data_IF_043881834267
#
_entry.id   IF_043881834267
#
_cell.length_a   1.000
_cell.length_b   1.000
_cell.length_c   1.000
_cell.angle_alpha   90.00
_cell.angle_beta   90.00
_cell.angle_gamma   90.00
#
_symmetry.space_group_name_H-M   'P 1'
#
loop_
_entity.id
_entity.type
_entity.pdbx_description
1 polymer ?
#
# COMPACT_ATOMS: atom_id res chain seq x y z
N UNK A 1 14.72 -53.02 -52.59
CA UNK A 1 15.14 -51.83 -53.00
C UNK A 1 14.55 -50.81 -52.11
N UNK A 2 15.53 -49.81 -51.15
CA UNK A 2 15.25 -49.23 -50.16
C UNK A 2 15.43 -47.57 -50.96
N UNK A 3 14.22 -46.76 -51.05
CA UNK A 3 14.68 -45.43 -51.77
C UNK A 3 14.95 -44.42 -50.65
N UNK A 4 16.29 -44.12 -50.65
CA UNK A 4 16.46 -42.99 -49.49
C UNK A 4 16.25 -41.43 -50.18
N UNK A 5 14.96 -40.66 -49.70
CA UNK A 5 14.72 -39.47 -49.87
C UNK A 5 15.59 -38.39 -49.36
N UNK A 6 16.79 -38.32 -49.51
CA UNK A 6 17.26 -37.02 -49.72
C UNK A 6 17.04 -35.46 -49.63
N UNK A 7 16.22 -35.04 -48.65
CA UNK A 7 15.71 -33.31 -48.96
C UNK A 7 17.06 -32.72 -48.63
N UNK A 8 16.98 -32.04 -49.53
CA UNK A 8 18.52 -30.69 -49.59
C UNK A 8 18.08 -29.70 -48.49
N UNK A 9 18.96 -29.10 -47.73
CA UNK A 9 18.84 -28.25 -46.87
C UNK A 9 18.84 -26.56 -47.61
N UNK A 10 18.32 -26.76 -48.70
CA UNK A 10 18.15 -25.61 -49.73
C UNK A 10 16.34 -25.32 -49.82
N UNK A 11 15.52 -26.57 -49.66
CA UNK A 11 14.42 -26.67 -49.56
C UNK A 11 13.74 -26.05 -48.28
N UNK A 12 14.39 -25.92 -46.98
CA UNK A 12 13.64 -25.89 -45.77
C UNK A 12 13.74 -24.16 -45.21
N UNK A 13 14.62 -23.21 -46.35
CA UNK A 13 15.00 -22.10 -46.65
C UNK A 13 13.54 -20.97 -47.14
N UNK A 14 12.81 -21.85 -48.16
CA UNK A 14 11.90 -21.03 -48.91
C UNK A 14 10.80 -21.32 -47.71
N UNK A 15 10.35 -22.22 -46.92
CA UNK A 15 9.11 -22.19 -45.61
C UNK A 15 8.79 -20.74 -44.97
N UNK A 16 9.69 -20.00 -44.58
CA UNK A 16 9.65 -19.43 -43.58
C UNK A 16 8.93 -17.58 -43.55
N UNK A 17 8.13 -17.53 -45.15
CA UNK A 17 7.99 -16.59 -45.64
C UNK A 17 6.55 -16.45 -44.93
N UNK A 18 6.14 -17.04 -44.37
CA UNK A 18 4.57 -16.97 -43.88
C UNK A 18 4.57 -16.62 -42.63
N UNK A 19 4.24 -15.30 -42.70
CA UNK A 19 4.02 -14.67 -41.01
C UNK A 19 2.52 -15.20 -41.06
N UNK A 20 2.43 -16.04 -39.74
CA UNK A 20 1.34 -16.33 -39.08
C UNK A 20 0.83 -14.95 -38.71
N UNK A 21 -0.29 -14.49 -39.35
CA UNK A 21 -1.16 -13.43 -38.69
C UNK A 21 -1.74 -14.29 -37.85
N UNK A 22 -1.21 -14.26 -36.58
CA UNK A 22 -2.53 -14.72 -35.30
C UNK A 22 -3.74 -13.97 -35.47
N UNK A 23 -4.66 -14.57 -35.99
CA UNK A 23 -5.91 -13.60 -36.08
C UNK A 23 -5.75 -13.21 -34.76
N UNK A 24 -6.11 -11.84 -34.94
CA UNK A 24 -6.43 -11.05 -33.52
C UNK A 24 -7.91 -11.82 -33.00
N UNK A 25 -7.73 -12.03 -31.51
CA UNK A 25 -7.97 -12.33 -30.47
C UNK A 25 -9.35 -11.43 -30.56
N UNK A 26 -10.55 -11.53 -31.95
CA UNK A 26 -11.35 -10.08 -31.94
C UNK A 26 -12.58 -10.80 -30.86
N UNK A 27 -13.02 -9.65 -29.76
CA UNK A 27 -13.67 -10.12 -28.85
C UNK A 27 -12.90 -10.65 -28.44
N UNK A 28 -12.64 -10.35 -26.76
CA UNK A 28 -12.20 -10.89 -25.32
C UNK A 28 -13.53 -11.60 -25.09
N UNK A 29 -12.98 -12.76 -24.69
CA UNK A 29 -14.20 -13.72 -24.20
C UNK A 29 -14.94 -13.01 -22.93
N UNK A 30 -15.66 -12.92 -22.17
CA UNK A 30 -15.83 -12.13 -20.89
C UNK A 30 -15.80 -13.34 -20.08
N UNK A 31 -14.77 -12.65 -19.43
CA UNK A 31 -14.19 -13.66 -18.47
C UNK A 31 -15.46 -14.42 -17.44
N UNK A 32 -15.55 -15.34 -17.32
CA UNK A 32 -16.28 -16.06 -16.81
C UNK A 32 -16.46 -15.37 -14.97
N UNK A 33 -15.24 -15.12 -14.22
CA UNK A 33 -15.28 -14.29 -12.67
C UNK A 33 -15.39 -13.24 -13.34
N UNK A 34 -16.16 -12.24 -12.45
CA UNK A 34 -16.35 -10.56 -12.51
C UNK A 34 -14.83 -10.26 -12.17
N UNK A 35 -14.42 -8.70 -12.85
CA UNK A 35 -13.26 -8.23 -11.69
C UNK A 35 -13.22 -6.98 -11.74
N UNK A 36 -12.56 -6.20 -11.38
CA UNK A 36 -12.41 -4.77 -11.31
C UNK A 36 -13.53 -4.27 -12.37
N UNK A 37 -13.93 -3.30 -11.63
CA UNK A 37 -14.91 -2.07 -12.93
C UNK A 37 -15.04 -1.10 -12.51
N UNK A 38 -15.68 0.32 -12.66
CA UNK A 38 -15.70 1.28 -12.60
C UNK A 38 -16.19 1.69 -10.90
N UNK A 39 -17.05 1.13 -10.29
CA UNK A 39 -17.99 1.36 -9.01
C UNK A 39 -17.18 -0.08 -8.43
N UNK A 40 -16.16 -0.35 -8.29
CA UNK A 40 -15.42 -1.49 -7.42
C UNK A 40 -13.68 -1.37 -7.58
N UNK A 41 -13.42 -1.98 -6.17
CA UNK A 41 -12.28 -1.62 -5.44
C UNK A 41 -10.95 -1.97 -6.21
N UNK A 42 -10.35 -1.23 -6.57
CA UNK A 42 -8.71 -1.73 -7.51
C UNK A 42 -7.86 -1.80 -6.75
N UNK A 43 -7.22 -3.24 -7.25
CA UNK A 43 -5.66 -4.14 -6.56
C UNK A 43 -4.97 -3.14 -6.83
N UNK A 44 -4.53 -2.78 -5.73
CA UNK A 44 -2.78 -2.22 -6.34
C UNK A 44 -1.49 -2.94 -5.09
N UNK A 45 -0.36 -2.74 -5.59
CA UNK A 45 0.51 -3.06 -4.99
C UNK A 45 1.83 -1.62 -4.80
N UNK A 46 2.22 -2.18 -3.73
CA UNK A 46 3.69 -0.67 -3.13
C UNK A 46 4.02 -0.71 -2.03
N UNK A 47 4.85 0.54 -1.78
CA UNK A 47 5.24 1.77 -2.19
C UNK A 47 6.09 0.88 -3.16
N UNK A 48 6.33 1.43 -4.65
CA UNK A 48 6.80 0.86 -5.44
C UNK A 48 8.23 1.77 -5.51
N UNK A 49 9.46 1.37 -5.12
CA UNK A 49 10.46 2.47 -5.35
C UNK A 49 11.05 2.13 -6.33
N UNK A 50 11.70 4.00 -6.68
CA UNK A 50 12.14 3.80 -7.93
C UNK A 50 13.26 2.92 -9.00
N UNK A 51 13.97 1.79 -8.42
CA UNK A 51 14.73 0.89 -9.27
C UNK A 51 13.66 -0.15 -9.64
N UNK A 52 12.06 -0.10 -9.11
CA UNK A 52 11.47 -1.02 -9.83
C UNK A 52 10.75 -0.44 -10.63
N UNK A 53 10.51 0.77 -11.12
CA UNK A 53 9.89 1.61 -11.93
C UNK A 53 10.62 1.48 -13.54
N UNK A 54 11.10 0.29 -13.75
CA UNK A 54 11.87 -0.32 -15.24
C UNK A 54 11.08 -1.01 -15.85
N UNK A 55 11.09 -1.77 -17.31
CA UNK A 55 10.40 -2.61 -17.88
C UNK A 55 9.86 -3.59 -17.15
N UNK A 56 11.08 -4.16 -16.62
CA UNK A 56 11.10 -5.76 -16.15
C UNK A 56 9.92 -5.59 -14.84
N UNK A 57 10.71 -4.52 -13.61
CA UNK A 57 10.09 -4.34 -12.62
C UNK A 57 8.30 -4.49 -12.88
N UNK A 58 8.49 -3.38 -13.79
CA UNK A 58 6.85 -2.85 -14.31
C UNK A 58 5.91 -4.28 -14.57
N UNK A 59 6.80 -5.58 -15.67
CA UNK A 59 6.30 -6.83 -16.01
C UNK A 59 6.18 -7.49 -15.33
N UNK A 60 6.43 -7.92 -14.05
CA UNK A 60 6.52 -8.98 -12.95
C UNK A 60 4.73 -8.23 -12.53
N UNK A 61 4.51 -6.47 -12.18
CA UNK A 61 3.44 -6.55 -11.55
C UNK A 61 2.31 -7.23 -12.69
N UNK A 62 2.17 -6.83 -13.46
CA UNK A 62 1.55 -7.26 -14.60
C UNK A 62 1.28 -8.89 -14.85
N UNK A 63 1.93 -9.73 -14.83
CA UNK A 63 1.98 -11.38 -14.17
C UNK A 63 0.79 -11.22 -13.45
N UNK A 64 0.90 -10.63 -12.60
CA UNK A 64 -0.12 -11.48 -11.01
C UNK A 64 -1.07 -10.17 -11.73
N UNK A 65 -1.57 -9.31 -12.77
CA UNK A 65 -2.58 -9.34 -13.05
C UNK A 65 -2.90 -8.02 -12.57
N UNK A 66 -1.94 -7.30 -11.66
CA UNK A 66 -1.99 -5.90 -11.36
C UNK A 66 -1.74 -4.86 -12.03
N UNK A 67 -2.77 -3.64 -12.32
CA UNK A 67 -2.82 -2.99 -13.24
C UNK A 67 -2.53 -1.24 -12.24
N UNK A 68 -2.60 -1.29 -10.76
CA UNK A 68 -2.51 -0.23 -10.33
C UNK A 68 -1.64 -0.32 -8.87
N UNK A 69 -0.55 0.54 -9.16
CA UNK A 69 0.63 0.69 -7.78
C UNK A 69 0.54 1.84 -7.05
N UNK A 70 0.85 2.04 -5.76
CA UNK A 70 1.44 3.61 -4.97
C UNK A 70 2.42 3.51 -5.25
N UNK A 71 2.93 5.04 -5.80
CA UNK A 71 4.50 5.28 -5.76
C UNK A 71 4.84 5.50 -4.08
N UNK A 72 6.20 5.49 -3.98
CA UNK A 72 6.73 5.66 -2.77
C UNK A 72 7.21 7.51 -2.85
N UNK A 73 7.96 8.56 -1.72
CA UNK A 73 8.31 9.80 -1.76
C UNK A 73 9.35 9.95 -2.21
N UNK A 74 10.08 9.11 -3.58
CA UNK A 74 11.59 9.30 -4.46
C UNK A 74 10.91 10.72 -5.16
N UNK A 75 11.91 11.29 -5.52
CA UNK A 75 12.24 12.27 -5.51
C UNK A 75 11.10 13.97 -4.90
N UNK A 76 10.32 13.43 -3.94
CA UNK A 76 10.51 14.26 -2.66
C UNK A 76 11.02 15.75 -2.55
N UNK A 77 10.77 17.09 -2.31
CA UNK A 77 9.34 17.60 -3.48
C UNK A 77 9.43 17.56 -4.55
N UNK A 78 8.24 16.48 -4.72
CA UNK A 78 7.51 16.85 -5.99
C UNK A 78 7.67 17.48 -7.17
N UNK A 79 7.85 17.95 -8.53
CA UNK A 79 7.46 18.77 -9.15
C UNK A 79 6.92 17.94 -10.24
N UNK A 80 5.52 18.83 -11.00
CA UNK A 80 4.89 18.35 -12.10
C UNK A 80 5.18 17.44 -12.76
N UNK A 81 6.52 17.72 -13.48
CA UNK A 81 7.07 17.38 -14.81
C UNK A 81 7.87 15.96 -13.98
N UNK A 82 8.63 16.10 -12.68
CA UNK A 82 8.63 14.06 -12.29
C UNK A 82 7.36 13.50 -12.02
N UNK A 83 6.62 13.71 -11.65
CA UNK A 83 5.03 13.01 -11.69
C UNK A 83 4.42 12.53 -12.85
N UNK A 84 4.51 13.41 -13.70
CA UNK A 84 4.49 13.60 -14.99
C UNK A 84 4.98 12.17 -15.68
N UNK A 85 6.04 12.52 -15.67
CA UNK A 85 7.28 11.64 -16.16
C UNK A 85 7.13 10.41 -15.62
N UNK A 86 6.78 9.85 -14.47
CA UNK A 86 6.87 8.85 -13.95
C UNK A 86 5.21 8.05 -14.63
N UNK A 87 4.06 8.96 -14.05
CA UNK A 87 2.45 8.52 -15.07
C UNK A 87 2.80 7.98 -16.16
N UNK A 88 3.67 8.82 -16.93
CA UNK A 88 3.35 8.77 -18.64
C UNK A 88 4.18 7.07 -18.74
N UNK A 89 5.14 6.98 -18.05
CA UNK A 89 5.86 5.52 -17.94
C UNK A 89 5.05 4.51 -17.40
N UNK A 90 4.43 4.84 -16.34
CA UNK A 90 3.58 3.38 -15.95
C UNK A 90 2.50 3.53 -16.98
N UNK A 91 1.95 4.00 -17.80
CA UNK A 91 0.99 4.06 -18.73
C UNK A 91 1.52 3.32 -19.73
N UNK A 92 2.56 4.03 -20.64
CA UNK A 92 2.95 3.42 -21.30
C UNK A 92 3.04 1.49 -21.46
N UNK A 93 3.40 0.98 -20.44
CA UNK A 93 3.31 -0.29 -19.59
C UNK A 93 2.08 -0.71 -19.07
N UNK A 94 1.20 -0.16 -19.50
CA UNK A 94 -0.08 -0.91 -18.86
C UNK A 94 -0.71 -0.90 -17.18
N UNK A 95 0.32 0.02 -16.53
CA UNK A 95 -0.08 0.74 -15.18
C UNK A 95 -0.15 1.82 -14.52
N UNK A 96 -1.10 1.85 -13.93
CA UNK A 96 -1.36 3.33 -13.50
C UNK A 96 -1.39 3.78 -12.03
N UNK A 97 -0.99 5.15 -11.41
CA UNK A 97 -0.88 5.12 -9.77
C UNK A 97 -2.24 5.65 -9.48
N UNK A 98 -2.88 5.60 -8.37
CA UNK A 98 -3.58 6.09 -8.02
C UNK A 98 -3.53 6.70 -6.22
N UNK A 99 -2.30 6.30 -5.78
CA UNK A 99 -1.54 6.90 -4.46
C UNK A 99 -0.29 6.96 -4.44
N UNK A 100 0.13 7.98 -3.69
CA UNK A 100 1.48 8.48 -3.56
C UNK A 100 1.74 9.08 -1.90
N UNK A 101 2.44 8.48 -1.21
CA UNK A 101 3.16 8.82 0.11
C UNK A 101 3.91 9.94 0.22
N UNK A 102 3.47 10.64 1.40
CA UNK A 102 4.45 11.90 1.57
C UNK A 102 5.47 11.52 2.79
N UNK A 103 6.65 11.54 2.65
CA UNK A 103 7.84 11.15 3.71
C UNK A 103 7.83 11.13 4.98
N UNK A 104 7.55 9.87 5.48
CA UNK A 104 7.60 9.60 7.28
C UNK A 104 8.76 8.94 7.73
N UNK A 105 10.02 8.57 6.76
CA UNK A 105 11.05 8.16 7.24
C UNK A 105 12.00 8.50 6.09
N UNK A 106 13.32 8.60 6.28
CA UNK A 106 14.82 9.30 6.10
C UNK A 106 14.90 10.60 6.03
N UNK A 107 15.77 11.08 4.81
CA UNK A 107 15.96 13.18 5.08
C UNK A 107 14.97 14.18 5.32
N UNK A 108 14.29 13.47 3.94
CA UNK A 108 12.68 14.13 3.52
C UNK A 108 11.47 14.38 4.59
N UNK A 109 11.83 13.30 5.37
CA UNK A 109 10.58 13.43 6.49
C UNK A 109 10.22 14.47 7.51
N UNK A 110 11.79 15.70 7.67
CA UNK A 110 11.94 16.68 8.62
C UNK A 110 10.53 17.94 8.06
N UNK A 111 9.97 18.01 6.84
CA UNK A 111 9.58 18.83 6.05
C UNK A 111 8.13 18.17 7.05
N UNK A 112 8.09 17.21 6.96
CA UNK A 112 6.55 16.70 7.45
C UNK A 112 6.83 16.69 9.18
N UNK A 113 7.85 16.50 10.02
CA UNK A 113 8.27 16.63 11.58
C UNK A 113 7.92 18.05 11.70
N UNK A 114 8.74 19.02 11.19
CA UNK A 114 8.07 20.60 11.31
C UNK A 114 6.88 20.71 11.17
N UNK A 115 6.07 20.45 10.90
CA UNK A 115 4.22 20.44 10.28
C UNK A 115 3.69 19.36 11.79
N UNK A 116 4.17 18.36 12.13
CA UNK A 116 3.36 17.76 13.61
C UNK A 116 4.10 17.99 14.57
N UNK A 117 5.17 18.43 14.80
CA UNK A 117 5.92 18.99 16.04
C UNK A 117 5.57 20.38 15.80
N UNK A 118 5.16 21.17 15.15
CA UNK A 118 4.03 22.41 14.97
C UNK A 118 6.17 23.40 14.95
N UNK A 119 7.06 23.20 14.90
CA UNK A 119 8.24 23.57 14.76
C UNK A 119 8.74 25.24 14.18
N UNK A 120 9.36 26.38 14.03
CA UNK A 120 9.87 27.11 13.41
C UNK A 120 9.80 26.67 11.77
N UNK A 121 8.97 27.20 11.14
CA UNK A 121 9.32 26.27 9.81
C UNK A 121 8.55 25.54 8.98
N UNK A 122 7.60 25.66 9.92
CA UNK A 122 6.14 24.95 9.51
C UNK A 122 5.46 24.93 8.58
N UNK A 123 5.34 26.66 8.34
CA UNK A 123 4.42 27.31 7.23
C UNK A 123 5.12 27.35 6.03
N UNK A 124 6.70 27.19 5.74
CA UNK A 124 7.52 27.28 4.78
C UNK A 124 7.26 25.14 4.64
N UNK A 125 7.11 24.08 5.27
CA UNK A 125 6.81 23.19 4.98
C UNK A 125 5.79 22.78 4.62
N UNK A 126 4.57 23.42 4.93
CA UNK A 126 3.45 23.00 4.85
C UNK A 126 3.17 24.03 3.09
N UNK A 127 3.93 24.62 2.69
CA UNK A 127 3.83 25.66 0.97
C UNK A 127 4.76 24.34 0.71
N UNK A 128 5.76 23.42 0.88
CA UNK A 128 6.15 22.43 0.08
C UNK A 128 5.33 21.61 -0.06
N UNK A 129 4.56 21.22 0.99
CA UNK A 129 3.37 19.65 0.70
C UNK A 129 2.50 20.45 -0.52
N UNK A 130 1.77 21.61 0.15
CA UNK A 130 1.09 22.32 -0.87
C UNK A 130 1.61 22.35 -2.35
N UNK A 131 2.77 22.38 -2.41
CA UNK A 131 3.37 22.05 -3.94
C UNK A 131 3.04 20.61 -4.24
N UNK A 132 3.56 19.96 -3.77
CA UNK A 132 3.27 18.63 -3.78
C UNK A 132 2.29 18.12 -4.20
N UNK A 133 1.14 18.66 -3.41
CA UNK A 133 -0.51 18.45 -3.74
C UNK A 133 -1.09 18.94 -5.31
N UNK A 134 -0.32 19.84 -5.23
CA UNK A 134 -0.43 20.45 -6.90
C UNK A 134 -0.03 19.85 -7.90
N UNK A 135 1.30 19.86 -7.64
CA UNK A 135 1.86 18.77 -8.87
C UNK A 135 1.23 17.37 -8.91
N UNK A 136 0.82 16.59 -7.57
CA UNK A 136 0.20 15.21 -7.82
C UNK A 136 -1.46 15.51 -8.45
N UNK A 137 -2.27 16.46 -8.15
CA UNK A 137 -3.41 16.52 -9.14
C UNK A 137 -3.08 16.58 -10.68
N UNK A 138 -1.62 17.59 -11.22
CA UNK A 138 -1.50 17.91 -12.55
C UNK A 138 -0.98 16.89 -12.96
N UNK A 139 -0.38 15.93 -12.05
CA UNK A 139 -0.14 14.65 -12.73
C UNK A 139 -0.71 13.39 -12.97
N UNK A 140 -2.63 13.77 -12.56
CA UNK A 140 -3.51 12.70 -11.95
C UNK A 140 -3.38 11.73 -11.21
N UNK A 141 -2.81 12.07 -10.28
CA UNK A 141 -2.75 11.10 -9.14
C UNK A 141 -3.57 11.97 -8.10
N UNK A 142 -4.39 10.84 -7.39
CA UNK A 142 -5.59 11.21 -6.72
C UNK A 142 -5.70 11.16 -5.51
N UNK A 143 -4.51 11.04 -4.75
CA UNK A 143 -4.56 10.23 -3.58
C UNK A 143 -3.03 10.74 -3.14
N UNK A 144 -2.92 11.83 -1.80
CA UNK A 144 -1.42 11.58 -1.18
C UNK A 144 -1.93 11.01 0.47
N UNK A 145 -1.20 10.33 0.53
CA UNK A 145 -1.04 10.01 2.08
C UNK A 145 -0.09 9.87 2.52
N UNK A 146 -0.29 10.23 3.86
CA UNK A 146 0.88 10.67 5.05
C UNK A 146 -0.03 10.12 6.38
N UNK A 147 1.41 10.34 7.21
CA UNK A 147 1.28 9.56 8.74
C UNK A 147 1.35 11.02 9.79
N UNK A 148 0.57 11.30 10.69
CA UNK A 148 0.84 12.12 11.66
C UNK A 148 1.18 11.73 13.32
N UNK A 149 2.45 11.31 13.22
CA UNK A 149 3.07 11.01 14.75
C UNK A 149 4.27 11.79 15.16
N UNK A 150 4.54 12.03 16.21
CA UNK A 150 5.59 12.85 16.57
C UNK A 150 6.76 11.50 16.94
N UNK A 151 6.79 10.48 17.10
CA UNK A 151 7.50 9.28 16.74
C UNK A 151 6.42 7.87 16.71
N UNK A 152 6.84 6.92 15.77
CA UNK A 152 6.35 5.21 15.63
C UNK A 152 7.03 4.83 16.61
N UNK A 153 6.45 3.56 17.08
CA UNK A 153 6.42 2.71 17.95
C UNK A 153 7.41 1.45 17.03
N UNK A 154 7.97 1.60 16.14
CA UNK A 154 8.69 0.34 15.35
C UNK A 154 9.58 -0.22 15.96
N UNK A 155 10.29 0.25 17.17
CA UNK A 155 11.31 -0.49 18.21
C UNK A 155 10.12 -1.75 18.60
N UNK A 156 8.79 -1.92 18.93
CA UNK A 156 7.87 -3.17 19.16
C UNK A 156 7.43 -3.83 18.55
N UNK A 157 7.88 -3.97 16.80
CA UNK A 157 8.02 -4.94 16.02
C UNK A 157 9.00 -5.41 15.51
N UNK A 158 8.25 -6.95 15.57
CA UNK A 158 10.08 -8.18 15.05
C UNK A 158 9.27 -9.02 14.32
N UNK A 159 10.17 -9.43 13.69
CA UNK A 159 9.97 -10.62 12.79
C UNK A 159 9.78 -12.26 13.16
N UNK A 160 9.07 -12.86 12.87
CA UNK A 160 8.86 -14.65 14.12
C UNK A 160 8.52 -15.65 12.74
N UNK A 161 9.37 -16.56 12.60
CA UNK A 161 8.67 -17.82 11.98
C UNK A 161 7.20 -17.99 12.27
N UNK A 162 5.89 -18.12 11.69
CA UNK A 162 4.75 -18.35 11.68
C UNK A 162 4.56 -20.20 12.37
N UNK A 163 4.74 -21.04 13.20
CA UNK A 163 4.84 -22.43 13.05
C UNK A 163 3.61 -22.64 12.62
N UNK A 164 2.24 -22.55 12.40
CA UNK A 164 0.87 -22.87 12.08
C UNK A 164 0.98 -22.59 10.35
N UNK A 165 1.86 -22.50 9.89
CA UNK A 165 2.21 -21.76 8.11
C UNK A 165 4.13 -22.24 7.50
N UNK A 166 4.52 -23.60 8.42
CA UNK A 166 5.73 -24.17 7.85
C UNK A 166 6.52 -22.77 7.92
N UNK A 167 6.33 -22.04 9.14
CA UNK A 167 7.55 -21.16 9.12
C UNK A 167 7.74 -19.48 8.36
N UNK A 168 6.70 -19.69 7.42
CA UNK A 168 6.68 -18.02 6.88
C UNK A 168 6.72 -16.82 7.84
N UNK A 169 7.50 -15.95 7.34
CA UNK A 169 7.43 -14.73 8.25
C UNK A 169 6.42 -14.10 9.00
N UNK A 170 5.87 -13.91 10.01
CA UNK A 170 5.17 -12.58 10.11
C UNK A 170 5.62 -11.82 10.99
N UNK A 171 5.14 -10.68 11.15
CA UNK A 171 5.61 -9.13 11.68
C UNK A 171 4.35 -9.17 13.21
N UNK A 172 5.11 -9.22 14.38
CA UNK A 172 3.98 -9.23 15.59
C UNK A 172 4.73 -7.92 16.29
N UNK A 173 3.95 -7.30 16.93
CA UNK A 173 3.76 -6.22 17.71
C UNK A 173 3.85 -6.25 19.37
N UNK A 174 4.54 -5.86 20.03
CA UNK A 174 4.50 -5.48 21.59
C UNK A 174 5.13 -4.62 22.41
N UNK A 175 3.78 -4.38 22.84
CA UNK A 175 3.98 -2.92 23.64
C UNK A 175 4.57 -3.02 24.75
N UNK A 176 5.01 -4.27 25.39
CA UNK A 176 6.04 -4.60 26.56
C UNK A 176 7.41 -4.30 26.45
N UNK A 177 7.81 -4.54 25.17
CA UNK A 177 9.26 -3.90 24.40
C UNK A 177 9.43 -2.43 24.44
N UNK A 178 8.49 -1.42 24.55
CA UNK A 178 9.08 0.04 23.75
C UNK A 178 7.92 0.78 25.37
N UNK A 179 6.85 0.04 26.13
CA UNK A 179 6.32 1.13 27.07
C UNK A 179 7.29 1.55 27.93
N UNK A 180 8.58 1.49 27.97
CA UNK A 180 9.40 1.97 29.10
C UNK A 180 10.66 2.92 28.56
N UNK A 181 10.94 2.98 27.00
CA UNK A 181 11.59 3.43 26.57
C UNK A 181 11.56 4.80 26.82
N UNK A 182 12.61 6.08 27.10
CA UNK A 182 12.85 7.05 27.43
C UNK A 182 11.86 8.00 26.54
N UNK A 183 11.78 9.14 25.99
CA UNK A 183 11.35 10.17 25.28
C UNK A 183 12.83 10.35 24.42
N UNK A 184 12.55 10.49 22.88
CA UNK A 184 13.81 10.85 21.80
C UNK A 184 13.95 12.02 22.37
N UNK A 185 15.65 12.90 22.56
CA UNK A 185 15.60 13.63 22.72
C UNK A 185 15.53 14.91 21.90
N UNK A 186 15.37 14.77 20.81
CA UNK A 186 15.50 15.62 19.22
C UNK A 186 13.63 15.67 19.32
N UNK A 187 12.63 15.05 19.65
CA UNK A 187 11.29 15.02 19.62
C UNK A 187 11.05 15.61 21.17
N UNK A 188 11.40 15.39 22.49
CA UNK A 188 10.93 15.69 23.35
C UNK A 188 9.37 15.05 23.96
N UNK A 189 8.93 15.39 25.03
CA UNK A 189 7.64 14.95 25.00
C UNK A 189 6.42 15.66 24.14
N UNK A 190 5.67 15.28 23.37
CA UNK A 190 4.13 16.31 22.60
C UNK A 190 2.96 15.52 23.59
N UNK A 191 2.30 16.51 23.36
CA UNK A 191 0.83 16.25 23.87
C UNK A 191 -0.11 15.68 23.11
N UNK A 192 -1.31 15.20 23.43
CA UNK A 192 -2.15 14.95 22.25
C UNK A 192 -2.81 16.30 22.02
N UNK A 193 -2.80 17.02 22.53
CA UNK A 193 -4.02 18.56 22.13
C UNK A 193 -2.91 19.49 21.48
N UNK A 194 -1.33 19.05 21.43
CA UNK A 194 -0.81 20.13 20.38
C UNK A 194 -0.58 19.08 19.34
N UNK A 195 -0.89 17.76 19.36
CA UNK A 195 -0.92 17.10 17.72
C UNK A 195 -1.87 17.51 17.41
N UNK A 196 -2.94 17.43 17.89
CA UNK A 196 -4.25 17.86 17.14
C UNK A 196 -4.68 19.13 16.70
N UNK A 197 -4.43 20.13 17.50
CA UNK A 197 -4.01 21.54 16.85
C UNK A 197 -3.01 21.63 15.99
N UNK A 198 -1.76 20.80 15.76
CA UNK A 198 -1.09 20.86 14.52
C UNK A 198 -1.63 20.36 13.68
N UNK A 199 -2.02 18.97 13.56
CA UNK A 199 -2.94 18.51 12.68
C UNK A 199 -4.00 19.33 11.92
N UNK A 200 -5.14 19.95 13.12
CA UNK A 200 -6.17 21.01 12.32
C UNK A 200 -5.78 22.12 11.35
N UNK A 201 -4.33 22.94 11.94
CA UNK A 201 -3.88 23.69 11.64
C UNK A 201 -3.39 23.36 10.26
N UNK A 202 -2.23 22.12 9.91
CA UNK A 202 -1.85 21.45 8.70
C UNK A 202 -3.35 21.66 7.70
N UNK A 203 -4.25 20.62 8.09
CA UNK A 203 -5.52 20.25 7.19
C UNK A 203 -6.22 21.56 6.44
N UNK A 204 -6.02 22.52 7.65
CA UNK A 204 -7.06 24.03 6.80
C UNK A 204 -6.00 24.36 6.13
N UNK A 205 -5.16 23.91 6.21
CA UNK A 205 -4.11 25.20 5.03
C UNK A 205 -3.92 23.61 3.66
N UNK A 206 -4.19 22.50 3.69
CA UNK A 206 -3.44 21.44 2.97
C UNK A 206 -5.16 21.07 1.53
N UNK A 207 -5.69 21.08 2.54
CA UNK A 207 -7.57 20.08 2.18
C UNK A 207 -8.02 21.11 1.20
N UNK A 208 -8.22 22.49 1.06
CA UNK A 208 -8.70 23.34 0.21
C UNK A 208 -7.74 23.75 -1.10
N UNK A 209 -6.38 23.33 -0.60
CA UNK A 209 -5.51 22.75 -2.19
C UNK A 209 -5.96 21.59 -2.77
N UNK A 210 -5.88 20.44 -2.21
CA UNK A 210 -5.93 19.54 -2.58
C UNK A 210 -7.71 19.04 -2.99
N UNK A 211 -8.35 19.90 -3.05
CA UNK A 211 -10.05 20.08 -3.29
C UNK A 211 -10.04 20.57 -5.02
N UNK A 212 -9.18 22.03 -4.55
CA UNK A 212 -9.21 22.61 -5.99
C UNK A 212 -8.47 21.99 -7.32
N UNK A 213 -7.54 21.13 -7.24
CA UNK A 213 -6.87 19.74 -8.15
C UNK A 213 -7.36 18.56 -7.96
N UNK A 214 -9.04 18.44 -7.03
CA UNK A 214 -8.96 16.84 -6.97
C UNK A 214 -8.35 15.73 -6.71
N UNK A 215 -7.31 15.99 -5.25
CA UNK A 215 -7.00 15.17 -4.64
C UNK A 215 -7.59 14.99 -3.22
N UNK A 216 -7.08 14.30 -3.01
CA UNK A 216 -7.64 13.89 -1.24
C UNK A 216 -6.14 13.29 -0.51
N UNK A 217 -6.19 13.84 0.38
CA UNK A 217 -5.24 13.94 1.66
C UNK A 217 -6.16 12.60 2.70
N UNK A 218 -5.04 11.60 2.33
CA UNK A 218 -5.79 10.61 3.13
C UNK A 218 -4.30 9.94 4.31
N UNK A 219 -4.73 10.07 5.52
CA UNK A 219 -3.93 10.27 6.82
C UNK A 219 -4.31 8.17 7.04
N UNK A 220 -2.72 8.07 7.30
CA UNK A 220 -2.88 6.77 7.85
C UNK A 220 -3.17 6.53 9.38
N UNK A 221 -3.88 5.29 10.13
CA UNK A 221 -3.92 5.02 11.52
C UNK A 221 -2.51 5.43 12.25
N UNK A 222 -2.53 5.21 13.36
CA UNK A 222 -1.07 5.12 13.61
C UNK A 222 -1.48 3.61 14.24
N UNK A 223 0.10 2.78 13.44
CA UNK A 223 0.51 1.30 13.11
C UNK A 223 2.01 1.72 13.60
N UNK A 224 1.79 0.77 14.89
CA UNK A 224 1.34 0.58 16.21
C UNK A 224 0.43 1.67 16.62
N UNK A 225 -0.77 0.93 17.05
CA UNK A 225 -1.70 1.97 17.68
C UNK A 225 -1.23 2.61 19.28
N UNK A 226 -0.62 1.94 20.24
CA UNK A 226 -0.78 2.56 21.64
C UNK A 226 -0.94 3.55 21.53
N UNK A 227 -1.73 4.49 22.51
CA UNK A 227 -1.71 6.10 22.99
C UNK A 227 -0.59 6.57 23.02
N UNK A 228 0.53 6.14 23.65
CA UNK A 228 2.03 6.58 24.07
C UNK A 228 2.94 5.47 23.37
N UNK A 229 4.11 6.89 23.02
CA UNK A 229 5.38 6.38 21.85
C UNK A 229 6.42 7.36 22.51
N UNK A 230 7.20 6.26 23.36
CA UNK A 230 8.47 7.31 24.00
C UNK A 230 7.83 8.27 24.78
N UNK A 231 6.98 8.14 25.62
CA UNK A 231 6.38 9.69 26.16
C UNK A 231 5.75 10.65 25.61
N UNK A 232 5.87 11.08 24.37
CA UNK A 232 4.76 11.84 23.31
C UNK A 232 3.51 10.71 23.20
N UNK A 233 2.19 11.53 22.83
CA UNK A 233 0.70 11.25 22.87
C UNK A 233 1.22 10.79 21.52
N UNK A 234 0.16 9.81 21.27
CA UNK A 234 -0.31 9.25 19.73
C UNK A 234 -1.73 9.41 19.57
N UNK A 235 -1.96 10.15 18.67
CA UNK A 235 -3.43 10.56 17.98
C UNK A 235 -3.63 9.74 17.30
N UNK A 236 -5.13 9.32 16.49
CA UNK A 236 -5.54 8.20 15.32
C UNK A 236 -5.33 6.95 15.60
N UNK A 237 -5.55 6.78 17.68
CA UNK A 237 -5.49 5.09 18.21
C UNK A 237 -6.48 4.94 18.00
N UNK A 238 -8.13 5.52 18.20
CA UNK A 238 -8.82 5.02 18.29
C UNK A 238 -10.17 5.36 17.08
N UNK A 239 -11.35 4.83 17.10
CA UNK A 239 -12.39 5.38 16.01
C UNK A 239 -12.85 6.40 15.81
N UNK A 240 -12.70 6.58 17.68
CA UNK A 240 -12.96 8.14 17.78
C UNK A 240 -12.17 8.99 17.35
N UNK A 241 -11.00 9.20 17.23
CA UNK A 241 -10.06 9.80 16.55
C UNK A 241 -9.87 10.27 15.30
N UNK A 242 -10.85 8.75 14.92
CA UNK A 242 -10.82 9.02 12.92
C UNK A 242 -12.06 9.32 12.67
N UNK A 243 -13.02 9.69 13.52
CA UNK A 243 -14.17 10.76 13.58
C UNK A 243 -13.82 11.96 13.72
N UNK A 244 -13.26 12.09 14.74
CA UNK A 244 -12.81 13.51 14.75
C UNK A 244 -11.92 13.77 13.77
N UNK A 245 -10.87 13.33 13.30
CA UNK A 245 -10.56 14.26 12.24
C UNK A 245 -11.34 14.50 10.42
N UNK A 246 -12.24 13.05 10.44
CA UNK A 246 -13.10 13.57 9.42
C UNK A 246 -13.94 15.00 9.62
N UNK A 247 -14.31 15.51 11.02
CA UNK A 247 -14.79 16.05 12.03
C UNK A 247 -13.47 18.04 11.52
N UNK A 248 -12.50 17.90 11.59
CA UNK A 248 -11.23 18.96 12.14
C UNK A 248 -11.80 20.00 10.37
N UNK A 249 -11.73 19.01 9.32
CA UNK A 249 -12.42 19.86 8.10
C UNK A 249 -13.08 18.71 7.15
N UNK A 250 -14.19 19.74 7.14
CA UNK A 250 -15.55 18.52 6.02
C UNK A 250 -15.27 18.63 5.14
N UNK A 251 -14.46 18.22 4.80
CA UNK A 251 -14.14 17.40 2.59
C UNK A 251 -14.05 16.25 2.64
N UNK A 252 -14.67 15.96 1.19
CA UNK A 252 -13.95 14.29 0.70
C UNK A 252 -12.47 14.43 0.75
N UNK A 253 -11.95 15.58 0.48
CA UNK A 253 -10.33 15.73 0.08
C UNK A 253 -9.81 15.96 2.04
N UNK A 254 -10.43 15.40 2.99
CA UNK A 254 -10.11 15.04 4.15
C UNK A 254 -10.55 13.82 4.47
N UNK A 255 -10.00 12.67 4.00
CA UNK A 255 -10.21 11.61 4.03
C UNK A 255 -9.13 10.22 5.40
N UNK A 256 -9.30 8.90 5.37
CA UNK A 256 -8.15 8.24 5.72
C UNK A 256 -7.94 6.67 4.69
N UNK A 257 -6.96 6.70 5.31
CA UNK A 257 -6.26 5.18 4.60
C UNK A 257 -6.63 4.24 5.86
N UNK A 258 -8.10 3.89 5.08
CA UNK A 258 -8.75 2.39 6.43
C UNK A 258 -8.13 1.61 6.11
N UNK A 259 -7.80 1.03 7.21
CA UNK A 259 -6.69 -0.27 7.29
C UNK A 259 -7.40 -1.18 8.11
N UNK A 260 -8.19 -2.35 7.64
CA UNK A 260 -8.94 -3.37 8.32
C UNK A 260 -8.57 -4.19 9.25
N UNK A 261 -7.20 -4.31 9.23
CA UNK A 261 -6.05 -4.96 10.27
C UNK A 261 -5.96 -3.87 11.66
N UNK A 262 -5.55 -2.90 11.17
CA UNK A 262 -5.68 -1.51 12.16
C UNK A 262 -7.19 -1.47 12.89
N UNK A 263 -8.25 -1.63 12.45
CA UNK A 263 -9.55 -1.42 12.60
C UNK A 263 -9.76 -2.80 13.47
N UNK A 264 -9.13 -4.01 13.30
CA UNK A 264 -9.54 -4.92 14.43
C UNK A 264 -8.03 -4.72 15.63
N UNK A 265 -7.23 -4.25 15.52
CA UNK A 265 -5.93 -3.90 16.29
C UNK A 265 -6.65 -3.28 17.19
N UNK A 266 -6.98 -1.62 16.99
CA UNK A 266 -7.84 -0.87 18.23
C UNK A 266 -8.84 -1.88 18.93
N UNK A 267 -9.81 -2.90 18.42
CA UNK A 267 -10.47 -3.51 19.03
C UNK A 267 -12.18 -3.44 18.38
N UNK A 268 -11.80 -2.91 17.52
CA UNK A 268 -13.55 -2.14 16.51
C UNK A 268 -14.08 -3.59 15.46
N UNK A 269 -14.87 -3.11 14.46
CA UNK A 269 -15.36 -4.13 13.94
C UNK A 269 -14.79 -3.69 12.77
N UNK A 270 -14.09 -3.99 11.53
CA UNK A 270 -13.84 -3.24 10.57
C UNK A 270 -14.21 -3.03 9.52
N UNK A 271 -15.70 -4.06 9.67
CA UNK A 271 -16.87 -3.81 8.44
C UNK A 271 -17.93 -2.56 8.96
N UNK A 272 -18.16 -2.59 10.58
CA UNK A 272 -18.44 -1.28 11.06
C UNK A 272 -18.16 0.07 10.69
N UNK A 273 -16.53 -0.09 10.58
CA UNK A 273 -15.45 1.00 10.06
C UNK A 273 -15.75 1.52 8.65
N UNK A 274 -15.53 0.40 8.25
CA UNK A 274 -15.57 0.51 6.72
C UNK A 274 -17.12 1.57 6.49
N UNK A 275 -18.04 0.81 6.65
CA UNK A 275 -19.26 1.55 6.41
C UNK A 275 -19.63 2.68 6.87
N UNK A 276 -19.40 2.91 8.23
CA UNK A 276 -18.74 4.70 8.43
C UNK A 276 -18.40 5.45 7.80
N UNK A 277 -17.48 5.50 7.53
CA UNK A 277 -16.01 5.91 6.38
C UNK A 277 -16.89 6.11 5.45
N UNK A 278 -16.82 5.41 4.75
CA UNK A 278 -17.74 5.20 3.54
C UNK A 278 -18.82 5.86 2.78
N UNK A 279 -20.15 5.65 3.82
CA UNK A 279 -20.92 6.20 3.75
C UNK A 279 -20.56 7.47 4.07
N UNK A 280 -19.95 7.89 4.39
CA UNK A 280 -19.27 9.62 4.58
C UNK A 280 -18.04 10.19 3.22
N UNK A 281 -17.73 8.98 2.32
CA UNK A 281 -17.06 9.39 1.26
C UNK A 281 -15.31 9.28 2.40
N UNK A 282 -15.14 8.97 3.06
CA UNK A 282 -14.06 9.29 3.56
C UNK A 282 -12.57 8.35 3.65
N UNK A 283 -13.27 7.33 3.07
CA UNK A 283 -12.29 6.47 2.41
C UNK A 283 -11.39 6.56 1.33
N UNK A 284 -10.37 7.33 1.59
CA UNK A 284 -9.24 7.61 0.54
C UNK A 284 -8.43 6.79 -0.30
N UNK A 285 -8.17 5.11 0.88
CA UNK A 285 -7.19 4.34 0.23
C UNK A 285 -7.35 3.42 1.10
N UNK A 286 -7.32 2.05 1.03
CA UNK A 286 -7.82 0.99 1.74
C UNK A 286 -6.48 0.51 1.72
N UNK A 287 -5.86 -0.24 3.22
CA UNK A 287 -5.21 -1.70 3.28
C UNK A 287 -5.74 -2.55 4.10
N UNK A 288 -5.99 -3.87 3.02
CA UNK A 288 -6.41 -4.69 3.47
C UNK A 288 -6.04 -5.96 3.58
N UNK A 289 -5.32 -5.99 5.24
CA UNK A 289 -4.39 -6.39 5.75
C UNK A 289 -5.15 -7.61 6.69
N UNK A 290 -4.77 -8.94 7.05
CA UNK A 290 -5.35 -9.51 8.57
C UNK A 290 -4.45 -9.53 9.67
N UNK A 291 -5.02 -9.35 10.75
CA UNK A 291 -4.11 -10.12 12.29
C UNK A 291 -4.73 -11.05 13.24
N UNK A 292 -3.86 -11.23 13.80
CA UNK A 292 -4.19 -12.05 15.18
C UNK A 292 -3.93 -11.11 16.40
N UNK A 293 -4.96 -10.37 16.95
CA UNK A 293 -5.04 -9.66 18.03
C UNK A 293 -4.94 -10.69 19.64
N UNK A 294 -4.11 -10.70 20.11
CA UNK A 294 -4.46 -11.51 21.38
C UNK A 294 -4.99 -10.44 23.03
N UNK A 295 -3.86 -9.04 22.75
CA UNK A 295 -4.61 -8.00 23.42
C UNK A 295 -4.95 -6.32 22.57
N UNK A 296 -5.89 -6.06 22.34
CA UNK A 296 -5.89 -4.63 21.59
C UNK A 296 -5.46 -3.83 21.85
N UNK A 297 -4.64 -3.05 20.80
CA UNK A 297 -3.43 -2.63 20.92
C UNK A 297 -2.30 -2.78 21.15
N UNK A 298 -2.05 -3.57 21.83
CA UNK A 298 -0.55 -3.71 23.28
C UNK A 298 0.36 -4.97 22.37
N UNK A 299 -0.54 -6.14 21.71
CA UNK A 299 -0.37 -7.30 21.46
C UNK A 299 -1.16 -8.10 20.02
N UNK A 300 -0.69 -7.75 19.12
CA UNK A 300 -0.85 -8.57 17.95
C UNK A 300 -0.05 -9.40 16.86
N UNK A 301 -0.15 -9.76 15.90
CA UNK A 301 0.74 -10.34 15.19
C UNK A 301 -0.08 -10.18 13.70
N UNK A 302 0.40 -9.47 12.56
CA UNK A 302 0.32 -9.34 11.09
C UNK A 302 1.05 -10.49 10.65
N UNK A 303 -0.73 -11.00 9.78
CA UNK A 303 -0.67 -12.73 9.36
C UNK A 303 -0.67 -12.55 7.86
N UNK A 304 -0.61 -13.49 7.06
CA UNK A 304 -1.46 -13.63 6.30
C UNK A 304 -2.40 -13.70 6.20
N UNK A 305 -2.93 -13.23 4.59
CA UNK A 305 -4.11 -12.34 4.78
C UNK A 305 -5.83 -13.46 4.78
N UNK A 306 -5.31 -15.24 4.40
CA UNK A 306 -5.90 -16.30 4.70
C UNK A 306 -5.86 -16.58 6.00
N UNK A 307 -5.12 -16.39 6.96
CA UNK A 307 -4.43 -16.72 8.48
C UNK A 307 -4.83 -15.91 9.74
N UNK A 308 -5.74 -15.08 9.60
CA UNK A 308 -5.93 -13.80 10.62
C UNK A 308 -7.74 -14.35 10.95
N UNK A 309 -7.98 -13.22 11.93
CA UNK A 309 -9.27 -13.13 12.79
C UNK A 309 -10.22 -11.86 12.08
N UNK A 310 -9.38 -11.04 11.38
CA UNK A 310 -10.29 -10.10 10.30
C UNK A 310 -11.33 -11.01 9.09
N UNK A 311 -12.77 -10.94 9.47
CA UNK A 311 -13.15 -11.27 8.09
C UNK A 311 -13.62 -10.42 7.04
N UNK A 312 -12.21 -10.99 5.72
CA UNK A 312 -11.76 -9.95 4.75
C UNK A 312 -12.68 -10.26 3.73
N UNK A 313 -13.92 -11.42 3.78
CA UNK A 313 -14.75 -11.17 2.32
C UNK A 313 -15.27 -10.34 3.07
N UNK A 314 -16.41 -10.25 4.30
CA UNK A 314 -17.27 -9.20 4.64
C UNK A 314 -16.45 -7.80 4.67
N UNK A 315 -15.23 -7.97 4.90
CA UNK A 315 -14.91 -6.44 4.64
C UNK A 315 -14.85 -5.58 3.01
N UNK A 316 -14.71 -7.07 2.13
CA UNK A 316 -14.47 -6.32 0.38
C UNK A 316 -16.18 -6.91 0.22
N UNK A 317 -17.00 -7.49 0.83
CA UNK A 317 -18.42 -7.40 0.50
C UNK A 317 -19.11 -5.99 1.10
N UNK A 318 -18.43 -5.37 2.05
CA UNK A 318 -18.52 -3.66 2.69
C UNK A 318 -18.27 -2.76 1.31
N UNK A 319 -16.89 -2.89 0.94
CA UNK A 319 -16.86 -2.06 0.09
C UNK A 319 -17.14 -2.16 -1.18
N UNK A 320 -17.24 -3.54 -2.01
CA UNK A 320 -18.40 -3.60 -2.87
C UNK A 320 -20.06 -2.74 -3.02
N UNK A 321 -20.57 -3.07 -1.86
CA UNK A 321 -21.56 -2.38 -1.44
C UNK A 321 -21.12 -1.02 -1.49
N UNK A 322 -20.56 0.13 -0.81
CA UNK A 322 -20.30 0.85 -0.90
C UNK A 322 -19.91 1.76 -2.34
N UNK A 323 -19.68 0.66 -2.99
CA UNK A 323 -19.17 0.85 -5.01
C UNK A 323 -17.73 1.66 -4.55
N UNK A 324 -17.05 1.37 -3.45
CA UNK A 324 -15.48 2.09 -3.18
C UNK A 324 -14.65 1.90 -4.41
N UNK A 325 -14.43 2.90 -5.51
CA UNK A 325 -13.50 2.88 -6.73
C UNK A 325 -12.29 2.86 -6.84
N UNK A 326 -11.51 2.78 -5.34
CA UNK A 326 -10.19 3.25 -5.29
C UNK A 326 -9.61 2.46 -5.36
N UNK A 327 -8.12 2.31 -4.47
CA UNK A 327 -7.00 1.55 -4.58
C UNK A 327 -7.86 0.41 -3.03
N UNK A 328 -7.42 -0.53 -3.18
CA UNK A 328 -6.86 -1.70 -2.23
C UNK A 328 -5.36 -2.40 -1.86
N UNK A 329 -5.12 -2.01 -1.17
CA UNK A 329 -3.88 -2.48 -1.13
C UNK A 329 -3.77 -3.70 -0.20
N UNK A 330 -3.32 -4.92 -0.80
CA UNK A 330 -2.93 -6.49 0.64
C UNK A 330 -1.62 -5.99 1.52
N UNK A 331 -1.14 -5.15 1.96
CA UNK A 331 0.28 -4.89 2.40
C UNK A 331 0.56 -6.07 3.22
N UNK A 332 2.09 -5.26 3.68
CA UNK A 332 2.87 -6.50 4.82
C UNK A 332 2.86 -7.47 4.16
N UNK A 333 2.81 -7.79 2.56
CA UNK A 333 3.21 -9.07 2.30
C UNK A 333 4.64 -9.57 2.37
N UNK A 334 4.85 -10.40 3.85
CA UNK A 334 6.14 -10.98 4.49
C UNK A 334 6.38 -11.55 3.48
N UNK A 335 8.51 -11.78 3.25
CA UNK A 335 8.63 -12.81 2.16
C UNK A 335 8.78 -14.18 3.01
N UNK A 336 8.20 -14.93 1.81
CA UNK A 336 8.12 -16.29 2.18
C UNK A 336 10.30 -16.74 1.99
N UNK A 337 9.96 -17.95 2.98
CA UNK A 337 11.71 -18.72 3.02
C UNK A 337 11.95 -19.91 2.22
N UNK A 338 11.55 -19.37 0.92
CA UNK A 338 11.58 -20.04 -0.34
C UNK A 338 13.34 -20.81 -0.64
N UNK A 339 14.19 -19.48 -0.01
CA UNK A 339 15.46 -20.25 -0.31
C UNK A 339 16.69 -20.85 0.58
N UNK A 340 15.37 -21.67 1.67
CA UNK A 340 16.19 -22.15 2.77
C UNK A 340 16.45 -23.84 1.57
N UNK A 341 17.29 -24.28 1.01
CA UNK A 341 18.09 -25.58 0.50
C UNK A 341 17.34 -25.32 -0.45
N UNK A 342 16.47 -24.46 -0.73
CA UNK A 342 15.89 -24.67 -2.27
C UNK A 342 16.54 -23.59 -3.02
N UNK A 343 16.92 -24.54 -4.20
CA UNK A 343 18.07 -23.89 -4.97
C UNK A 343 17.95 -22.75 -5.94
N UNK A 344 18.97 -22.39 -5.97
CA UNK A 344 18.78 -20.84 -7.32
C UNK A 344 18.14 -20.88 -8.22
N UNK A 345 17.05 -22.10 -8.65
CA UNK A 345 16.06 -22.34 -9.61
C UNK A 345 15.16 -21.32 -9.59
N UNK A 346 14.69 -21.52 -8.49
CA UNK A 346 13.46 -20.31 -7.29
C UNK A 346 14.40 -19.43 -7.46
N UNK A 347 14.92 -18.64 -7.45
CA UNK A 347 15.64 -17.45 -7.44
C UNK A 347 14.87 -16.10 -8.54
N UNK A 348 14.77 -15.40 -8.09
CA UNK A 348 14.27 -14.25 -8.92
C UNK A 348 15.24 -14.24 -10.56
N UNK A 349 14.67 -14.22 -11.61
CA UNK A 349 15.60 -14.35 -12.94
C UNK A 349 16.34 -13.14 -12.98
N UNK A 350 15.84 -12.26 -12.38
CA UNK A 350 16.71 -11.16 -12.11
C UNK A 350 17.82 -10.93 -11.08
N UNK A 351 18.36 -11.94 -10.58
CA UNK A 351 19.24 -12.64 -9.45
C UNK A 351 19.78 -11.78 -8.33
N UNK A 352 19.56 -10.58 -8.20
CA UNK A 352 20.17 -9.38 -7.63
C UNK A 352 18.86 -9.74 -6.17
N UNK A 353 17.62 -9.62 -6.42
CA UNK A 353 16.98 -9.44 -5.53
C UNK A 353 16.45 -10.44 -4.34
N UNK A 354 16.44 -11.50 -5.25
CA UNK A 354 16.41 -12.98 -4.74
C UNK A 354 17.59 -13.41 -3.62
N UNK A 355 18.78 -12.57 -4.16
CA UNK A 355 19.61 -12.83 -3.27
C UNK A 355 20.32 -12.45 -1.85
N UNK A 356 19.62 -10.61 -2.22
CA UNK A 356 18.92 -9.64 -1.19
C UNK A 356 17.93 -10.12 -0.29
N UNK A 357 16.83 -11.34 -0.77
CA UNK A 357 15.65 -11.28 -0.09
C UNK A 357 16.46 -12.67 1.27
N UNK A 358 17.24 -13.20 0.69
CA UNK A 358 18.11 -14.86 1.13
C UNK A 358 19.53 -14.09 1.96
N UNK A 359 19.83 -12.97 1.84
CA UNK A 359 20.93 -12.26 2.59
C UNK A 359 20.63 -11.18 3.45
N UNK A 360 19.05 -10.76 3.29
CA UNK A 360 18.37 -9.58 4.39
C UNK A 360 17.52 -9.88 5.14
N UNK A 361 17.73 -9.17 6.49
CA UNK A 361 17.07 -10.20 7.47
C UNK A 361 15.37 -9.74 6.94
N UNK A 362 15.25 -8.63 6.57
CA UNK A 362 14.31 -7.96 6.43
C UNK A 362 13.68 -8.62 5.07
N UNK A 363 12.61 -9.49 5.83
CA UNK A 363 11.25 -9.98 5.22
C UNK A 363 10.44 -9.38 4.35
N UNK A 364 10.54 -7.98 4.79
CA UNK A 364 9.29 -7.34 3.90
C UNK A 364 9.90 -6.84 2.59
N UNK A 365 10.83 -7.03 2.23
CA UNK A 365 11.25 -6.81 0.68
C UNK A 365 11.00 -7.50 0.10
N UNK A 366 9.76 -7.65 -0.50
CA UNK A 366 9.25 -8.03 -1.42
C UNK A 366 9.31 -9.34 -2.22
N UNK A 367 9.22 -10.45 -1.27
CA UNK A 367 9.34 -11.67 -2.13
C UNK A 367 7.69 -11.34 -3.33
N UNK A 368 8.47 -11.87 -4.62
CA UNK A 368 7.28 -11.58 -5.17
C UNK A 368 6.52 -12.64 -5.38
N UNK A 369 6.66 -13.91 -4.58
CA UNK A 369 5.70 -14.50 -4.47
C UNK A 369 4.58 -14.45 -3.27
N UNK A 370 5.18 -13.80 -2.21
CA UNK A 370 4.38 -13.31 -1.51
C UNK A 370 3.49 -12.29 -1.91
N UNK A 371 4.03 -11.01 -2.88
CA UNK A 371 3.20 -10.62 -3.23
C UNK A 371 1.87 -10.89 -4.67
N UNK A 372 2.15 -12.42 -5.14
CA UNK A 372 1.62 -13.07 -5.89
C UNK A 372 0.30 -13.55 -5.01
N UNK A 373 0.71 -13.88 -4.02
CA UNK A 373 -0.05 -14.48 -3.05
C UNK A 373 -1.61 -13.54 -2.68
N UNK A 374 -0.81 -12.32 -2.01
CA UNK A 374 -1.91 -11.81 -1.61
C UNK A 374 -2.53 -10.93 -2.44
N UNK A 375 -2.40 -10.75 -3.33
CA UNK A 375 -2.85 -9.69 -4.99
C UNK A 375 -3.61 -10.79 -5.45
N UNK A 376 -3.47 -12.32 -5.25
CA UNK A 376 -4.27 -13.69 -5.91
C UNK A 376 -5.61 -14.21 -4.61
N UNK A 377 -4.89 -13.43 -3.58
CA UNK A 377 -6.61 -13.52 -2.41
C UNK A 377 -7.11 -12.59 -2.31
N UNK A 378 -6.85 -11.06 -2.56
CA UNK A 378 -7.79 -10.06 -2.75
C UNK A 378 -8.31 -10.30 -3.75
N UNK A 379 -8.15 -10.56 -4.91
CA UNK A 379 -8.68 -11.02 -6.27
C UNK A 379 -10.40 -11.51 -5.93
N UNK A 380 -9.49 -12.70 -5.32
CA UNK A 380 -10.81 -13.79 -5.15
C UNK A 380 -11.72 -13.15 -4.25
N UNK A 381 -11.33 -12.59 -2.92
CA UNK A 381 -12.24 -12.06 -2.05
C UNK A 381 -13.01 -10.97 -2.81
N UNK A 382 -12.47 -10.16 -4.08
CA UNK A 382 -13.40 -9.26 -4.90
C UNK A 382 -14.11 -9.73 -5.55
N UNK A 383 -14.07 -10.98 -6.39
CA UNK A 383 -15.06 -11.99 -7.14
C UNK A 383 -15.26 -12.37 -6.48
N UNK A 384 -15.59 -13.14 -5.13
CA UNK A 384 -16.27 -13.64 -4.42
C UNK A 384 -17.75 -12.73 -4.19
N UNK A 385 -17.19 -11.54 -3.66
CA UNK A 385 -18.11 -10.11 -3.07
C UNK A 385 -18.86 -9.54 -4.38
N UNK A 386 -18.24 -9.84 -5.63
CA UNK A 386 -19.26 -9.19 -6.57
C UNK A 386 -20.53 -10.66 -7.13
N UNK A 387 -19.77 -11.60 -6.57
CA UNK A 387 -20.76 -12.66 -7.04
C UNK A 387 -21.94 -12.97 -6.42
N UNK A 388 -21.86 -12.32 -4.97
CA UNK A 388 -22.88 -12.28 -4.18
C UNK A 388 -23.94 -11.40 -3.74
N UNK A 389 -23.69 -10.33 -4.72
CA UNK A 389 -24.33 -9.25 -4.17
C UNK A 389 -25.59 -9.46 -4.58
#
# INVERSE_FOLDING_TARGET
MTGNIHFSRRAMLAASGAAFALPALSSAAQAYMPNEGPDTPKICLGPIVEDELNPRGIQRFRQIGITHIILNNSGFPWTEDYLKARFTLLKQHGLTTGDIVLPYVGPAREIMRDIILGRPGRDASIEVVKSCIRAAGAAGIPVVEYNFYAHRLEEGYFHAPDPTRGGAVVESFHYDRVKDLPPLPETGRVSADRLWSNLEYFLKAVVPVAESVNVRMSLHPNDPPPPVSRGSAQIMTTFKDWQQLCGLVNSPSNGLTYDCGVSFEIGEDPVAVARWLGERDRISHCHYRNVVVRKPIYDYTEVWPDNGQVDMLAVMKELVRLKYPRMVHPEHARGLNVNDGVTEKLRDPAGERGTRLAADTDPNLNSYAAWAYHAAYTRAMLQAALLTR
#
